data_IF_389130012768
#
_entry.id   IF_389130012768
#
_cell.length_a   1.000
_cell.length_b   1.000
_cell.length_c   1.000
_cell.angle_alpha   90.00
_cell.angle_beta   90.00
_cell.angle_gamma   90.00
#
_symmetry.space_group_name_H-M   'P 1'
#
loop_
_entity.id
_entity.type
_entity.pdbx_description
1 polymer ?
#
# COMPACT_ATOMS: atom_id res chain seq x y z
N UNK A 1 -43.78 -10.11 -13.33
CA UNK A 1 -42.28 -9.57 -13.21
C UNK A 1 -41.79 -9.52 -11.46
N UNK A 2 -41.19 -10.46 -11.49
CA UNK A 2 -40.53 -10.34 -10.11
C UNK A 2 -39.21 -9.59 -10.36
N UNK A 3 -39.15 -8.88 -9.14
CA UNK A 3 -37.75 -7.76 -8.65
C UNK A 3 -36.66 -9.04 -8.49
N UNK A 4 -35.69 -9.24 -8.67
CA UNK A 4 -34.16 -9.82 -8.09
C UNK A 4 -34.41 -9.20 -6.98
N UNK A 5 -34.36 -10.19 -5.68
CA UNK A 5 -33.66 -9.08 -4.75
C UNK A 5 -32.37 -8.70 -5.15
N UNK A 6 -32.31 -7.70 -4.40
CA UNK A 6 -31.20 -7.06 -4.21
C UNK A 6 -30.03 -7.82 -3.29
N UNK A 7 -28.65 -8.29 -3.86
CA UNK A 7 -28.16 -8.58 -2.81
C UNK A 7 -27.77 -7.68 -1.79
N UNK A 8 -28.20 -8.10 -0.87
CA UNK A 8 -28.05 -7.44 0.32
C UNK A 8 -26.08 -7.97 1.00
N UNK A 9 -25.38 -6.73 0.20
CA UNK A 9 -24.11 -6.50 0.49
C UNK A 9 -23.62 -6.64 2.33
N UNK A 10 -23.23 -8.08 2.73
CA UNK A 10 -23.03 -8.42 3.91
C UNK A 10 -21.82 -7.40 4.30
N UNK A 11 -21.71 -6.44 4.64
CA UNK A 11 -20.83 -5.64 4.72
C UNK A 11 -20.01 -6.51 6.42
N UNK A 12 -18.46 -6.13 6.11
CA UNK A 12 -17.66 -6.73 7.29
C UNK A 12 -17.60 -6.00 8.64
N UNK A 13 -17.39 -7.16 10.23
CA UNK A 13 -17.33 -5.92 11.27
C UNK A 13 -16.05 -5.35 11.17
N UNK A 14 -14.75 -5.64 10.81
CA UNK A 14 -13.79 -4.81 10.97
C UNK A 14 -13.63 -4.28 9.32
N UNK A 15 -12.43 -2.96 9.84
CA UNK A 15 -12.08 -2.18 8.50
C UNK A 15 -11.33 -3.22 7.59
N UNK A 16 -10.51 -3.72 8.29
CA UNK A 16 -8.76 -5.34 7.57
C UNK A 16 -9.76 -6.73 7.90
N UNK A 17 -9.15 -6.93 7.51
CA UNK A 17 -9.29 -8.36 7.13
C UNK A 17 -7.92 -9.12 8.39
N UNK A 18 -7.98 -9.86 8.94
CA UNK A 18 -6.88 -10.66 9.57
C UNK A 18 -5.66 -10.87 8.47
N UNK A 19 -5.94 -11.44 7.15
CA UNK A 19 -4.84 -11.77 6.27
C UNK A 19 -4.38 -10.46 5.69
N UNK A 20 -5.18 -9.26 5.50
CA UNK A 20 -4.25 -7.76 5.04
C UNK A 20 -3.54 -7.96 6.33
N UNK A 21 -4.14 -7.48 7.37
CA UNK A 21 -2.78 -7.36 8.58
C UNK A 21 -1.93 -8.24 8.46
N UNK A 22 -1.66 -9.55 8.17
CA UNK A 22 -0.89 -10.50 8.29
C UNK A 22 0.44 -10.46 7.28
N UNK A 23 -0.51 -9.96 5.89
CA UNK A 23 0.38 -9.73 4.57
C UNK A 23 0.80 -8.33 4.95
N UNK A 24 0.35 -7.11 5.82
CA UNK A 24 0.83 -5.95 5.99
C UNK A 24 2.36 -6.16 7.07
N UNK A 25 2.00 -6.76 8.25
CA UNK A 25 2.80 -7.04 9.24
C UNK A 25 4.25 -7.99 8.84
N UNK A 26 4.09 -9.04 7.25
CA UNK A 26 5.09 -9.54 6.79
C UNK A 26 5.72 -8.81 5.89
N UNK A 27 5.35 -7.72 5.13
CA UNK A 27 5.95 -6.82 4.26
C UNK A 27 6.70 -5.98 4.88
N UNK A 28 6.19 -5.38 6.17
CA UNK A 28 7.07 -4.29 7.05
C UNK A 28 8.40 -5.15 7.46
N UNK A 29 8.39 -6.39 7.69
CA UNK A 29 9.00 -7.70 8.41
C UNK A 29 10.36 -7.64 6.85
N UNK A 30 10.09 -7.34 5.88
CA UNK A 30 10.56 -7.63 4.77
C UNK A 30 11.53 -6.13 4.30
N UNK A 31 10.68 -5.09 4.51
CA UNK A 31 11.36 -3.39 4.64
C UNK A 31 12.42 -3.61 5.56
N UNK A 32 12.29 -3.45 6.57
CA UNK A 32 12.98 -3.39 7.71
C UNK A 32 14.66 -4.31 7.11
N UNK A 33 14.57 -5.58 6.66
CA UNK A 33 15.65 -6.39 6.35
C UNK A 33 16.03 -6.02 4.89
N UNK A 34 14.88 -4.46 4.29
CA UNK A 34 15.89 -4.44 2.68
C UNK A 34 16.30 -3.16 2.98
N UNK A 35 16.60 -2.21 4.10
CA UNK A 35 16.97 -0.66 4.42
C UNK A 35 18.35 -0.75 4.96
N UNK A 36 18.67 -2.61 5.62
CA UNK A 36 20.16 -2.53 6.70
C UNK A 36 20.30 -3.30 5.11
N UNK A 37 20.27 -3.30 3.85
CA UNK A 37 21.34 -3.64 3.19
C UNK A 37 21.87 -2.27 2.47
N UNK A 38 23.11 -2.45 1.89
CA UNK A 38 24.22 -1.51 1.40
C UNK A 38 23.45 -1.01 -0.03
N UNK A 39 22.57 -1.66 -1.09
CA UNK A 39 21.86 -1.24 -1.96
C UNK A 39 20.45 -0.38 -1.64
N UNK A 40 20.26 -0.32 -0.33
CA UNK A 40 19.18 0.82 -0.12
C UNK A 40 19.69 2.24 0.04
N UNK A 41 21.05 2.61 0.53
CA UNK A 41 21.46 3.80 0.44
C UNK A 41 21.78 4.14 -1.05
N UNK A 42 20.84 4.66 -1.32
CA UNK A 42 20.19 5.40 -2.56
C UNK A 42 19.68 6.98 -2.44
N UNK A 43 19.97 8.16 -2.46
CA UNK A 43 19.55 9.46 -2.62
C UNK A 43 17.76 9.49 -2.89
N UNK A 44 17.30 10.11 -1.80
CA UNK A 44 15.46 10.26 -2.27
C UNK A 44 14.86 8.72 -1.87
N UNK A 45 15.71 7.45 -2.21
CA UNK A 45 15.07 6.70 -1.69
C UNK A 45 13.82 6.14 -0.61
N UNK A 46 15.01 6.80 0.36
CA UNK A 46 14.12 6.67 1.75
C UNK A 46 12.60 7.42 1.81
N UNK A 47 12.67 8.54 0.69
CA UNK A 47 11.33 8.91 0.92
C UNK A 47 10.09 7.92 0.63
N UNK A 48 10.57 7.01 -0.78
CA UNK A 48 9.63 6.44 -0.78
C UNK A 48 9.12 5.09 0.13
N UNK A 49 10.68 4.60 0.77
CA UNK A 49 10.41 3.64 1.94
C UNK A 49 9.67 3.97 2.96
N UNK A 50 9.64 5.33 3.43
CA UNK A 50 9.19 5.70 5.08
C UNK A 50 7.00 5.68 4.56
N UNK A 51 6.78 6.62 3.11
CA UNK A 51 5.70 6.47 2.59
C UNK A 51 5.05 4.57 2.55
N UNK A 52 6.01 3.48 2.05
CA UNK A 52 5.24 2.52 2.30
C UNK A 52 5.31 1.93 3.55
N UNK A 53 6.43 2.08 4.79
CA UNK A 53 6.09 2.03 5.92
C UNK A 53 4.99 2.62 6.42
N UNK A 54 4.27 3.76 6.06
CA UNK A 54 2.88 4.47 6.58
C UNK A 54 2.21 3.91 6.23
N UNK A 55 1.97 4.00 5.33
CA UNK A 55 0.86 2.82 4.35
C UNK A 55 0.42 1.39 4.83
N UNK A 56 1.51 1.03 5.22
CA UNK A 56 1.53 -0.54 6.13
C UNK A 56 1.12 -0.38 7.36
N UNK A 57 1.84 0.45 8.20
CA UNK A 57 1.52 1.04 9.68
C UNK A 57 0.21 0.90 9.90
N UNK A 58 -0.61 1.91 9.13
CA UNK A 58 -1.83 2.24 8.93
C UNK A 58 -2.84 0.79 8.85
N UNK A 59 -2.39 0.43 8.04
CA UNK A 59 -2.99 -1.33 7.90
C UNK A 59 -3.06 -1.93 9.40
N UNK A 60 -1.53 -2.02 9.58
CA UNK A 60 -2.08 -3.36 10.98
C UNK A 60 -2.39 -2.39 12.02
N UNK A 61 -2.45 -0.87 12.04
CA UNK A 61 -2.93 -0.06 13.40
C UNK A 61 -4.52 -0.18 13.22
N UNK A 62 -5.08 -0.40 12.17
CA UNK A 62 -6.45 -0.79 11.78
C UNK A 62 -7.29 -2.73 11.77
N UNK A 63 -6.56 -3.38 12.70
CA UNK A 63 -6.44 -4.34 12.55
C UNK A 63 -7.93 -4.76 13.72
N UNK A 64 -8.23 -3.78 14.58
CA UNK A 64 -9.46 -3.68 15.48
C UNK A 64 -10.01 -2.56 15.20
N UNK A 65 -10.33 -1.77 14.40
CA UNK A 65 -11.60 -0.64 14.10
C UNK A 65 -12.34 -1.19 13.64
N UNK A 66 -13.99 -0.90 13.40
CA UNK A 66 -14.68 -1.51 13.05
C UNK A 66 -15.14 -0.85 11.74
N UNK A 67 -15.65 -1.24 10.94
CA UNK A 67 -16.04 -1.28 9.43
C UNK A 67 -16.80 0.43 9.14
N UNK A 68 -16.09 1.43 8.65
CA UNK A 68 -16.43 2.34 8.19
C UNK A 68 -15.88 2.61 6.70
N UNK A 69 -17.14 2.68 6.11
CA UNK A 69 -17.13 2.76 3.94
C UNK A 69 -16.18 3.87 3.50
N UNK A 70 -16.03 5.08 4.69
CA UNK A 70 -15.09 6.16 4.23
C UNK A 70 -13.73 5.70 4.58
N UNK A 71 -13.83 5.06 5.64
CA UNK A 71 -11.93 4.82 6.07
C UNK A 71 -11.40 3.18 5.44
N UNK A 72 -12.55 2.99 5.01
CA UNK A 72 -12.27 1.65 3.83
C UNK A 72 -11.78 2.26 2.32
N UNK A 73 -12.43 3.43 1.88
CA UNK A 73 -12.19 3.88 1.02
C UNK A 73 -10.55 4.56 1.32
N UNK A 74 -10.17 4.70 2.53
CA UNK A 74 -8.91 5.29 2.48
C UNK A 74 -7.82 4.16 3.02
N UNK A 75 -7.89 2.84 3.53
CA UNK A 75 -7.23 1.46 3.33
C UNK A 75 -6.98 1.37 1.88
N UNK A 76 -7.81 1.14 0.76
CA UNK A 76 -8.00 0.86 -0.20
C UNK A 76 -7.18 1.69 -1.39
N UNK A 77 -7.24 2.99 -0.76
CA UNK A 77 -5.96 3.80 -1.81
C UNK A 77 -4.59 3.85 -1.04
N UNK A 78 -4.70 3.25 0.45
CA UNK A 78 -3.18 3.13 0.57
C UNK A 78 -2.45 1.56 -0.28
N UNK A 79 -3.49 0.87 -0.16
CA UNK A 79 -2.94 -0.23 -1.04
C UNK A 79 -2.48 0.01 -2.30
N UNK A 80 -3.36 0.84 -2.67
CA UNK A 80 -2.65 1.02 -4.47
C UNK A 80 -1.63 1.69 -4.50
N UNK A 81 -1.60 2.67 -3.36
CA UNK A 81 0.20 3.66 -3.34
C UNK A 81 1.20 2.65 -2.78
N UNK A 82 0.94 1.63 -2.10
CA UNK A 82 1.86 0.50 -2.04
C UNK A 82 2.24 -0.19 -2.85
N UNK A 83 1.35 -0.83 -3.73
CA UNK A 83 2.00 -1.45 -4.76
C UNK A 83 3.30 -0.62 -5.39
N UNK A 84 2.63 0.86 -5.83
CA UNK A 84 3.60 1.04 -6.70
C UNK A 84 4.51 1.55 -6.14
N UNK A 85 4.85 1.94 -4.55
CA UNK A 85 6.42 1.86 -4.38
C UNK A 85 6.89 0.61 -3.36
N UNK A 86 6.28 -0.02 -3.61
CA UNK A 86 7.18 -1.72 -3.37
C UNK A 86 7.54 -2.59 -4.71
N UNK A 87 6.70 -2.04 -5.78
CA UNK A 87 7.54 -2.00 -7.07
C UNK A 87 8.85 -1.14 -7.42
N UNK A 88 8.65 0.05 -6.98
CA UNK A 88 9.78 1.02 -7.39
C UNK A 88 11.16 0.39 -6.24
N UNK A 89 10.71 0.09 -5.33
CA UNK A 89 11.84 -0.48 -4.00
C UNK A 89 12.54 -1.66 -4.47
N UNK A 90 11.83 -2.67 -4.90
CA UNK A 90 12.01 -3.40 -5.77
C UNK A 90 13.21 -3.49 -7.09
N UNK A 91 12.56 -2.50 -7.90
CA UNK A 91 13.09 -2.29 -9.32
C UNK A 91 14.51 -1.02 -8.94
N UNK A 92 14.92 -0.65 -7.98
CA UNK A 92 15.53 0.20 -7.69
C UNK A 92 16.67 -0.83 -6.79
N UNK A 93 16.05 -1.13 -5.60
CA UNK A 93 17.69 -2.10 -4.74
C UNK A 93 17.45 -3.86 -5.48
N UNK A 94 16.30 -4.07 -6.08
CA UNK A 94 16.97 -5.48 -6.16
C UNK A 94 17.18 -5.76 -7.69
N UNK A 95 16.67 -4.75 -8.63
CA UNK A 95 17.40 -4.94 -9.78
C UNK A 95 18.19 -3.71 -10.53
N UNK A 96 18.66 -2.83 -9.29
CA UNK A 96 19.79 -1.75 -9.85
C UNK A 96 19.39 -0.90 -10.51
N UNK A 97 17.85 -0.59 -10.57
CA UNK A 97 17.04 0.44 -11.71
C UNK A 97 17.95 1.49 -10.67
N UNK A 98 17.63 2.80 -11.68
CA UNK A 98 18.15 3.94 -11.50
C UNK A 98 16.63 4.80 -10.97
N UNK A 99 16.44 5.44 -9.64
CA UNK A 99 16.00 5.54 -8.61
C UNK A 99 14.50 6.66 -10.32
N UNK A 100 15.41 7.61 -10.75
CA UNK A 100 14.54 8.89 -11.53
C UNK A 100 14.26 7.78 -12.79
N UNK A 101 14.42 6.60 -13.07
CA UNK A 101 14.07 5.82 -14.19
C UNK A 101 12.44 5.04 -13.67
N UNK A 102 12.90 4.88 -12.40
CA UNK A 102 11.78 3.75 -11.92
C UNK A 102 10.39 4.85 -10.83
N UNK A 103 10.95 6.09 -10.60
CA UNK A 103 9.83 7.20 -10.50
C UNK A 103 9.20 7.68 -11.51
N UNK A 104 9.84 7.82 -12.79
CA UNK A 104 9.02 8.22 -13.71
C UNK A 104 7.86 6.45 -14.26
N UNK A 105 8.09 5.89 -13.86
CA UNK A 105 7.21 4.68 -14.26
C UNK A 105 5.62 4.52 -12.97
N UNK A 106 5.97 5.40 -12.01
CA UNK A 106 5.24 5.54 -11.41
C UNK A 106 3.75 5.62 -12.31
N UNK A 107 2.60 5.50 -11.45
CA UNK A 107 1.27 6.32 -12.01
C UNK A 107 1.51 8.05 -11.79
N UNK A 108 1.63 8.71 -12.41
CA UNK A 108 1.45 10.28 -12.26
C UNK A 108 -0.14 10.53 -12.50
N UNK A 109 0.11 11.23 -10.58
CA UNK A 109 -1.18 11.71 -10.51
C UNK A 109 -2.12 12.69 -11.10
N UNK A 110 -2.29 12.51 -12.43
CA UNK A 110 -2.90 13.42 -13.67
C UNK A 110 -4.19 14.06 -12.07
N UNK A 111 -3.98 14.71 -11.04
CA UNK A 111 -5.28 15.93 -11.23
C UNK A 111 -5.46 16.17 -12.43
N UNK A 112 -7.06 15.68 -12.20
CA UNK A 112 -8.55 16.35 -13.22
C UNK A 112 -8.60 17.54 -12.42
N UNK A 113 -7.64 18.48 -12.32
CA UNK A 113 -8.19 20.02 -12.37
C UNK A 113 -9.07 20.47 -13.82
N UNK A 114 -10.47 20.18 -13.72
CA UNK A 114 -11.38 21.02 -14.08
C UNK A 114 -12.23 20.89 -13.57
#
# INVERSE_FOLDING_TARGET
MGAAPGKEEILPETLVSNKEVSDAKGKIACLEKLIEHEKADIEGLEYYIDELFDDLSKIVSSEHDPYIMMRRREIDRSYHRQRHFENLVINVILRGERLETAVAKLPQNKGKSK
#
